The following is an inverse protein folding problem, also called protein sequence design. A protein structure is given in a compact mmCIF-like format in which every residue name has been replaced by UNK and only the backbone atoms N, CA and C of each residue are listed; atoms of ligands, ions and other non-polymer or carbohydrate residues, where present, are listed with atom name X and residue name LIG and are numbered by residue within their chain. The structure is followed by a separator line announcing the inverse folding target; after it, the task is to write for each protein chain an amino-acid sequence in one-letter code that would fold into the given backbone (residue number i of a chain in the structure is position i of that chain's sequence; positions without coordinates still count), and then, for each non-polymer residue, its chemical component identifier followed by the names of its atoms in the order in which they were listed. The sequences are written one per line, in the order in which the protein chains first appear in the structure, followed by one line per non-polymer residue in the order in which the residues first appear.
data_IF_745777638025
#
_entry.id   IF_745777638025
#
_cell.length_a   1.000
_cell.length_b   1.000
_cell.length_c   1.000
_cell.angle_alpha   90.00
_cell.angle_beta   90.00
_cell.angle_gamma   90.00
#
_symmetry.space_group_name_H-M   'P 1'
#
loop_
_entity.id
_entity.type
_entity.pdbx_description
1 polymer ?
#
# COMPACT_ATOMS: atom_id res chain seq x y z
N UNK A 1 -35.91 -2.72 -19.88
CA UNK A 1 -36.04 -2.75 -21.44
C UNK A 1 -36.75 -1.14 -21.96
N UNK A 2 -35.80 -0.32 -21.59
CA UNK A 2 -36.58 1.16 -21.61
C UNK A 2 -35.73 2.09 -22.72
N UNK A 3 -35.66 1.98 -23.98
CA UNK A 3 -35.32 3.00 -25.29
C UNK A 3 -35.62 4.06 -24.80
N UNK A 4 -34.89 5.01 -24.64
CA UNK A 4 -35.04 6.79 -25.03
C UNK A 4 -34.69 6.94 -26.52
N UNK A 5 -35.67 7.27 -27.18
CA UNK A 5 -35.53 7.85 -28.64
C UNK A 5 -35.14 9.83 -28.21
N UNK A 6 -34.00 9.98 -29.13
CA UNK A 6 -33.84 11.37 -29.13
C UNK A 6 -34.19 12.08 -30.23
N UNK A 7 -35.41 12.79 -30.52
CA UNK A 7 -35.55 13.83 -31.45
C UNK A 7 -34.84 14.51 -31.94
N UNK A 8 -34.00 14.62 -32.86
CA UNK A 8 -33.85 15.75 -33.43
C UNK A 8 -33.96 16.98 -33.98
N UNK A 9 -34.71 17.82 -33.19
CA UNK A 9 -35.63 19.41 -33.91
C UNK A 9 -34.09 19.92 -34.51
N UNK A 10 -34.33 19.58 -36.00
CA UNK A 10 -33.15 20.83 -36.88
C UNK A 10 -34.28 22.08 -36.86
N UNK A 11 -34.00 23.12 -36.49
CA UNK A 11 -34.23 24.80 -36.37
C UNK A 11 -33.43 25.24 -37.73
N UNK A 12 -34.34 25.22 -38.88
CA UNK A 12 -33.98 26.36 -39.76
C UNK A 12 -33.98 27.29 -40.11
N UNK A 13 -33.20 28.78 -39.79
CA UNK A 13 -33.34 29.89 -39.72
C UNK A 13 -33.74 30.27 -41.26
N UNK A 14 -34.94 30.98 -41.11
CA UNK A 14 -35.98 31.37 -42.03
C UNK A 14 -34.78 32.45 -42.42
N UNK A 15 -33.74 32.60 -43.52
CA UNK A 15 -33.55 34.23 -43.96
C UNK A 15 -34.41 35.05 -44.63
N UNK A 16 -35.16 35.81 -43.76
CA UNK A 16 -36.15 36.84 -44.90
C UNK A 16 -35.39 37.71 -45.31
N UNK A 17 -35.22 38.00 -46.73
CA UNK A 17 -34.62 38.57 -47.39
C UNK A 17 -35.15 39.86 -47.22
N UNK A 18 -34.69 40.95 -46.13
CA UNK A 18 -34.70 42.67 -46.29
C UNK A 18 -34.59 42.52 -47.74
N UNK A 19 -35.64 43.89 -47.95
CA UNK A 19 -35.52 44.22 -49.30
C UNK A 19 -34.54 45.37 -49.01
N UNK A 20 -33.47 45.50 -49.41
CA UNK A 20 -32.17 46.58 -49.93
C UNK A 20 -33.50 48.24 -49.80
N UNK A 21 -33.11 48.88 -48.90
CA UNK A 21 -33.76 50.23 -48.32
C UNK A 21 -32.49 50.46 -48.86
N UNK A 22 -32.16 51.32 -50.18
CA UNK A 22 -31.37 52.49 -50.88
C UNK A 22 -31.04 53.40 -49.87
N UNK A 23 -30.36 53.20 -48.51
CA UNK A 23 -30.26 54.48 -47.51
C UNK A 23 -29.06 55.74 -47.92
N UNK A 24 -28.80 55.71 -49.26
CA UNK A 24 -27.40 56.16 -50.26
C UNK A 24 -26.44 56.76 -49.24
N UNK A 25 -26.21 55.65 -48.57
CA UNK A 25 -25.26 55.59 -47.81
C UNK A 25 -23.84 54.44 -48.44
N UNK A 26 -22.83 54.96 -49.25
CA UNK A 26 -21.95 53.59 -49.29
C UNK A 26 -21.09 53.22 -48.43
N UNK A 27 -21.57 51.69 -48.69
CA UNK A 27 -20.97 50.82 -47.38
C UNK A 27 -19.75 51.19 -48.00
N UNK A 28 -18.50 51.63 -46.69
CA UNK A 28 -17.19 51.82 -47.05
C UNK A 28 -17.06 50.38 -47.36
N UNK A 29 -15.83 50.48 -48.44
CA UNK A 29 -15.52 49.03 -49.05
C UNK A 29 -14.54 48.60 -47.67
N UNK A 30 -14.68 47.20 -48.19
CA UNK A 30 -14.13 46.25 -46.58
C UNK A 30 -12.97 46.50 -46.11
N UNK A 31 -12.54 46.90 -45.32
CA UNK A 31 -11.05 48.02 -44.67
C UNK A 31 -10.57 46.43 -45.13
N UNK A 32 -9.66 46.70 -46.09
CA UNK A 32 -8.23 45.60 -46.37
C UNK A 32 -7.84 45.75 -44.98
N UNK A 33 -7.94 44.72 -44.34
CA UNK A 33 -6.70 44.30 -43.18
C UNK A 33 -5.61 44.31 -43.95
N UNK A 34 -4.41 45.00 -43.50
CA UNK A 34 -3.39 44.62 -43.77
C UNK A 34 -3.22 43.03 -43.55
N UNK A 35 -2.69 42.13 -43.93
CA UNK A 35 -2.57 40.51 -43.46
C UNK A 35 -1.17 40.76 -43.16
N UNK A 36 -1.11 40.91 -41.49
CA UNK A 36 0.15 40.62 -40.75
C UNK A 36 1.06 39.56 -41.19
N UNK A 37 2.13 40.14 -41.56
CA UNK A 37 3.28 38.94 -41.52
C UNK A 37 3.18 38.20 -40.75
N UNK A 38 3.23 36.59 -41.29
CA UNK A 38 3.00 35.71 -40.68
C UNK A 38 4.57 35.66 -40.18
N UNK A 39 3.85 35.79 -38.61
CA UNK A 39 5.24 35.65 -37.67
C UNK A 39 5.91 34.42 -37.25
N UNK A 40 6.72 34.07 -37.90
CA UNK A 40 8.09 32.84 -37.26
C UNK A 40 8.26 32.69 -36.05
N UNK A 41 8.01 31.53 -35.57
CA UNK A 41 7.99 31.36 -34.18
C UNK A 41 8.94 30.67 -34.38
N UNK A 42 10.13 30.75 -33.20
CA UNK A 42 11.43 29.70 -32.67
C UNK A 42 10.69 28.77 -32.61
N UNK A 43 11.37 27.44 -32.76
CA UNK A 43 11.18 26.11 -32.65
C UNK A 43 11.92 26.00 -30.92
N UNK A 44 11.05 24.80 -30.26
CA UNK A 44 11.72 24.56 -28.98
C UNK A 44 12.37 23.00 -29.10
N UNK A 45 13.85 22.97 -29.14
CA UNK A 45 14.42 21.40 -29.30
C UNK A 45 14.31 21.23 -28.17
N UNK A 46 15.04 19.67 -27.06
CA UNK A 46 14.45 18.88 -26.60
C UNK A 46 15.84 17.76 -26.55
N UNK A 47 17.26 18.14 -25.88
CA UNK A 47 18.10 16.99 -25.72
C UNK A 47 17.94 16.53 -24.82
N UNK A 48 18.17 14.95 -24.74
CA UNK A 48 18.16 13.94 -23.94
C UNK A 48 18.09 14.30 -22.51
N UNK A 49 17.85 14.00 -21.24
CA UNK A 49 18.45 13.94 -20.24
C UNK A 49 18.56 12.86 -19.79
N UNK A 50 19.83 12.19 -18.67
CA UNK A 50 19.98 10.83 -18.60
C UNK A 50 18.66 10.79 -17.07
N UNK A 51 18.70 9.16 -16.96
CA UNK A 51 17.35 8.85 -15.67
C UNK A 51 18.17 9.51 -14.09
N UNK A 52 17.34 10.27 -13.61
CA UNK A 52 17.33 11.07 -12.43
C UNK A 52 17.27 9.89 -11.75
N UNK A 53 18.11 9.76 -10.70
CA UNK A 53 18.10 9.06 -9.46
C UNK A 53 17.58 9.64 -8.28
N UNK A 54 16.58 9.68 -7.83
CA UNK A 54 16.34 10.43 -6.86
C UNK A 54 16.67 10.66 -5.34
N UNK A 55 17.38 9.44 -4.87
CA UNK A 55 17.75 8.74 -3.79
C UNK A 55 19.12 9.89 -3.94
N UNK A 56 19.92 10.15 -4.32
CA UNK A 56 21.01 11.15 -4.72
C UNK A 56 20.87 12.20 -5.32
N UNK A 57 19.75 12.63 -5.23
CA UNK A 57 19.15 14.38 -6.08
C UNK A 57 19.46 15.17 -4.90
N UNK A 58 19.55 16.32 -5.37
CA UNK A 58 18.87 17.63 -4.23
C UNK A 58 17.88 18.00 -4.60
N UNK A 59 17.91 19.55 -3.71
CA UNK A 59 16.54 19.91 -4.26
C UNK A 59 15.54 19.92 -5.36
N UNK A 60 16.24 20.29 -6.17
CA UNK A 60 15.68 20.11 -7.64
C UNK A 60 16.58 19.31 -8.60
N UNK A 61 16.14 19.01 -9.41
CA UNK A 61 16.91 18.05 -10.56
C UNK A 61 16.60 18.69 -12.38
N UNK A 62 17.45 18.19 -13.33
CA UNK A 62 17.22 18.80 -14.20
C UNK A 62 16.55 17.36 -15.10
N UNK A 63 15.31 17.92 -15.49
CA UNK A 63 14.36 16.69 -16.32
C UNK A 63 14.43 17.39 -18.03
N UNK A 64 14.72 18.34 -18.37
CA UNK A 64 14.64 18.47 -19.65
C UNK A 64 15.91 19.68 -20.02
N UNK A 65 16.38 19.42 -20.80
CA UNK A 65 17.83 20.34 -21.24
C UNK A 65 17.37 21.03 -22.58
N UNK A 66 16.23 22.51 -22.70
CA UNK A 66 15.77 23.34 -23.43
C UNK A 66 16.42 23.85 -24.40
N UNK A 67 16.53 24.13 -25.95
CA UNK A 67 17.20 25.08 -26.92
C UNK A 67 16.08 25.70 -27.05
N UNK A 68 16.40 26.72 -27.87
CA UNK A 68 16.06 27.40 -29.06
C UNK A 68 16.19 27.49 -30.04
N UNK A 69 15.38 27.16 -31.47
CA UNK A 69 16.13 27.24 -32.70
C UNK A 69 15.53 27.88 -33.65
N UNK A 70 15.83 28.67 -34.50
CA UNK A 70 15.59 29.11 -35.49
C UNK A 70 15.40 30.57 -35.68
N UNK A 71 15.04 31.76 -35.99
CA UNK A 71 14.81 32.99 -35.94
C UNK A 71 14.26 33.46 -34.22
N UNK A 72 15.33 33.97 -33.50
CA UNK A 72 14.14 34.21 -32.07
C UNK A 72 14.05 36.00 -32.20
N UNK A 73 12.96 36.41 -32.07
CA UNK A 73 12.44 38.32 -31.98
C UNK A 73 13.48 39.32 -31.06
N UNK A 74 13.91 40.15 -31.36
CA UNK A 74 14.54 40.83 -30.89
C UNK A 74 14.15 41.31 -29.66
N UNK A 75 14.33 40.89 -28.46
CA UNK A 75 13.70 41.13 -27.07
C UNK A 75 12.75 40.11 -26.15
N UNK A 76 12.70 39.11 -26.93
CA UNK A 76 12.21 38.06 -27.01
C UNK A 76 12.96 37.50 -25.37
N UNK A 77 11.61 37.05 -24.54
CA UNK A 77 12.06 36.15 -23.47
C UNK A 77 11.33 34.91 -23.16
N UNK A 78 12.10 33.68 -22.84
CA UNK A 78 11.14 32.49 -22.53
C UNK A 78 10.97 32.79 -21.15
N UNK A 79 9.66 32.27 -20.96
CA UNK A 79 9.43 31.96 -19.37
C UNK A 79 9.32 30.64 -19.17
N UNK A 80 8.83 30.50 -17.90
CA UNK A 80 9.32 28.99 -17.33
C UNK A 80 8.84 28.14 -18.21
N UNK A 81 8.51 26.72 -18.08
CA UNK A 81 8.26 25.42 -18.96
C UNK A 81 7.64 25.24 -17.99
N UNK A 82 6.57 24.27 -18.65
CA UNK A 82 5.55 23.50 -17.74
C UNK A 82 5.96 22.27 -18.72
N UNK A 83 5.96 21.10 -17.94
CA UNK A 83 6.48 19.86 -18.23
C UNK A 83 5.26 18.78 -17.72
N UNK A 84 4.41 18.62 -19.17
CA UNK A 84 3.34 17.59 -18.83
C UNK A 84 3.66 15.89 -18.97
N UNK A 85 3.98 15.12 -18.05
CA UNK A 85 4.29 13.83 -17.55
C UNK A 85 3.19 13.20 -17.52
N UNK A 86 3.52 12.36 -19.19
CA UNK A 86 2.30 11.50 -19.19
C UNK A 86 2.05 9.95 -19.44
N UNK A 87 1.64 9.33 -18.24
CA UNK A 87 1.39 7.63 -18.16
C UNK A 87 0.43 7.48 -18.55
N UNK A 88 0.16 5.81 -18.07
CA UNK A 88 -0.88 5.15 -18.69
C UNK A 88 -1.97 5.44 -17.74
N UNK A 89 -2.02 5.86 -16.19
CA UNK A 89 -2.49 6.01 -15.51
C UNK A 89 -2.76 7.58 -15.34
N UNK A 90 -2.76 8.39 -16.21
CA UNK A 90 -3.12 10.12 -16.49
C UNK A 90 -1.92 11.09 -16.31
N UNK A 91 -1.91 12.26 -16.59
CA UNK A 91 -0.80 12.98 -17.00
C UNK A 91 -0.85 13.74 -15.21
N UNK A 92 0.63 14.24 -15.24
CA UNK A 92 0.93 15.29 -14.13
C UNK A 92 1.30 16.68 -14.67
N UNK A 93 1.08 18.02 -14.33
CA UNK A 93 2.05 19.13 -14.59
C UNK A 93 3.15 19.72 -14.02
N UNK A 94 4.67 19.56 -14.20
CA UNK A 94 5.71 19.97 -13.37
C UNK A 94 5.91 21.57 -13.68
N UNK A 95 6.42 22.53 -12.76
CA UNK A 95 6.64 23.88 -13.26
C UNK A 95 8.48 23.66 -13.10
N UNK A 96 8.94 23.79 -14.46
CA UNK A 96 10.36 23.76 -14.66
C UNK A 96 11.14 25.03 -14.82
N UNK A 97 12.32 25.47 -14.61
CA UNK A 97 13.16 26.89 -14.26
C UNK A 97 13.47 26.45 -15.98
N UNK A 98 14.16 28.28 -16.66
CA UNK A 98 14.54 27.71 -17.46
C UNK A 98 16.07 26.98 -17.79
N UNK A 99 16.20 26.38 -17.01
CA UNK A 99 17.32 25.62 -16.88
C UNK A 99 16.51 24.02 -17.08
N UNK A 100 15.58 23.96 -17.02
CA UNK A 100 14.69 22.39 -17.07
C UNK A 100 14.89 21.78 -15.73
N UNK A 101 15.31 22.53 -14.47
CA UNK A 101 14.98 22.29 -13.26
C UNK A 101 13.84 21.64 -12.70
N UNK A 102 13.16 20.68 -11.91
CA UNK A 102 11.54 20.68 -11.25
C UNK A 102 11.98 20.49 -9.65
N UNK A 103 11.51 20.69 -8.80
CA UNK A 103 11.44 20.35 -7.58
C UNK A 103 11.64 18.13 -7.78
N UNK A 104 12.71 18.17 -6.40
CA UNK A 104 12.47 16.57 -6.62
C UNK A 104 11.52 15.98 -5.87
N UNK A 105 10.47 16.85 -4.98
CA UNK A 105 9.64 15.90 -4.21
C UNK A 105 8.42 16.52 -5.40
N UNK A 106 8.33 17.32 -5.84
CA UNK A 106 6.94 17.10 -6.98
C UNK A 106 7.25 16.21 -8.19
N UNK A 107 8.63 15.68 -8.62
CA UNK A 107 8.67 14.93 -9.31
C UNK A 107 8.33 13.54 -8.60
N UNK A 108 9.36 13.28 -7.23
CA UNK A 108 8.76 11.63 -6.77
C UNK A 108 7.11 11.53 -6.51
N UNK A 109 6.33 12.65 -6.44
CA UNK A 109 5.12 12.69 -6.05
C UNK A 109 4.36 11.90 -7.47
N UNK A 110 5.07 12.77 -8.65
CA UNK A 110 4.41 12.45 -10.06
C UNK A 110 4.38 11.05 -10.10
N UNK A 111 5.82 10.72 -9.79
CA UNK A 111 6.28 8.92 -10.09
C UNK A 111 5.64 8.09 -8.68
N UNK A 112 5.52 8.20 -7.57
CA UNK A 112 4.54 7.32 -6.74
C UNK A 112 3.54 7.66 -7.15
N UNK A 113 2.14 8.17 -7.43
CA UNK A 113 0.77 8.73 -8.19
C UNK A 113 0.95 7.77 -9.44
N UNK A 114 1.64 8.07 -10.56
CA UNK A 114 1.85 7.31 -11.37
C UNK A 114 1.70 5.45 -11.60
N UNK A 115 3.25 5.19 -10.63
CA UNK A 115 3.69 3.70 -10.73
C UNK A 115 3.73 3.32 -9.37
N UNK A 116 3.30 4.47 -8.51
CA UNK A 116 3.82 3.53 -7.02
C UNK A 116 5.47 3.81 -6.45
N UNK A 117 5.52 2.98 -5.26
CA UNK A 117 7.13 3.75 -4.77
C UNK A 117 7.81 2.60 -5.34
N UNK A 118 8.11 1.72 -5.98
CA UNK A 118 8.77 1.34 -6.28
C UNK A 118 10.09 1.69 -6.84
N UNK A 119 11.34 0.96 -6.39
CA UNK A 119 13.22 2.02 -6.64
C UNK A 119 13.37 1.09 -8.28
N UNK A 120 12.59 1.81 -9.47
CA UNK A 120 12.64 1.16 -10.33
C UNK A 120 12.20 2.68 -11.15
N UNK A 121 13.26 2.38 -12.69
CA UNK A 121 13.18 3.27 -13.41
C UNK A 121 11.83 3.62 -13.95
N UNK A 122 11.45 4.59 -14.03
CA UNK A 122 10.03 4.72 -14.40
C UNK A 122 10.42 6.14 -15.81
N UNK A 123 9.85 5.88 -16.72
CA UNK A 123 9.51 6.82 -17.83
C UNK A 123 7.98 7.57 -18.43
N UNK A 124 8.03 8.36 -18.24
CA UNK A 124 7.21 9.52 -18.92
C UNK A 124 7.56 10.15 -20.12
N UNK A 125 6.28 9.54 -21.27
CA UNK A 125 6.38 10.90 -22.20
C UNK A 125 6.23 12.09 -21.88
N UNK A 126 6.51 12.84 -22.21
CA UNK A 126 6.79 14.61 -22.18
C UNK A 126 6.38 15.53 -23.05
N UNK A 127 5.76 16.43 -22.76
CA UNK A 127 4.81 17.22 -23.44
C UNK A 127 5.63 18.83 -22.87
N UNK A 128 6.70 19.05 -23.06
CA UNK A 128 7.42 20.22 -22.62
C UNK A 128 6.34 21.66 -23.36
N UNK A 129 5.88 22.59 -22.51
CA UNK A 129 5.34 24.18 -23.04
C UNK A 129 6.33 24.92 -22.59
N UNK A 130 6.38 25.95 -23.50
CA UNK A 130 7.04 26.95 -23.01
C UNK A 130 6.01 28.64 -23.77
N UNK A 131 6.35 29.65 -23.51
CA UNK A 131 5.65 30.75 -24.04
C UNK A 131 6.78 31.14 -23.62
N UNK A 132 7.02 32.44 -25.19
CA UNK A 132 7.78 33.28 -25.59
C UNK A 132 6.97 34.24 -25.58
N UNK A 133 7.42 35.32 -24.80
CA UNK A 133 7.18 36.72 -24.72
C UNK A 133 7.70 38.01 -25.62
N UNK A 134 7.20 38.23 -26.48
CA UNK A 134 7.75 39.24 -27.69
C UNK A 134 7.19 40.82 -27.78
N UNK A 135 7.50 41.91 -27.57
CA UNK A 135 6.53 42.83 -27.97
C UNK A 135 5.16 42.75 -27.31
N UNK A 136 5.26 42.40 -25.89
CA UNK A 136 3.77 42.07 -24.90
C UNK A 136 2.43 41.36 -25.56
N UNK A 137 3.25 40.09 -26.73
CA UNK A 137 2.71 39.17 -26.94
C UNK A 137 3.32 38.03 -26.60
N UNK A 138 2.74 36.79 -26.02
CA UNK A 138 3.11 35.29 -25.60
C UNK A 138 2.46 34.81 -26.45
N UNK A 139 3.57 34.08 -27.15
CA UNK A 139 3.35 32.42 -27.87
C UNK A 139 3.85 31.41 -27.32
N UNK A 140 3.00 30.54 -27.90
CA UNK A 140 3.00 28.78 -27.07
C UNK A 140 3.96 28.20 -28.21
N UNK A 141 5.13 27.59 -27.71
CA UNK A 141 5.50 26.57 -28.38
C UNK A 141 5.80 25.22 -27.73
N UNK A 142 5.91 24.37 -28.24
CA UNK A 142 5.82 22.83 -27.48
C UNK A 142 7.00 22.15 -28.45
N UNK A 143 7.52 21.01 -27.62
CA UNK A 143 8.63 19.82 -27.91
C UNK A 143 7.86 18.61 -27.33
N UNK A 144 8.29 17.37 -27.58
CA UNK A 144 7.88 16.40 -27.32
C UNK A 144 9.43 15.66 -26.75
N UNK A 145 9.60 14.67 -25.78
CA UNK A 145 10.39 14.16 -25.06
C UNK A 145 10.15 12.79 -23.97
N UNK A 146 11.01 12.52 -23.45
CA UNK A 146 10.98 11.48 -22.44
C UNK A 146 11.29 11.56 -21.20
N UNK A 147 10.87 11.72 -20.09
CA UNK A 147 11.94 12.18 -19.04
C UNK A 147 11.85 10.86 -18.14
N UNK A 148 12.57 9.89 -17.49
CA UNK A 148 13.26 8.89 -16.74
C UNK A 148 13.63 9.03 -15.63
N UNK A 149 12.88 8.60 -14.47
CA UNK A 149 13.72 8.88 -13.05
C UNK A 149 13.62 7.30 -12.15
N UNK A 150 14.19 7.53 -10.92
CA UNK A 150 14.26 6.39 -10.16
C UNK A 150 13.67 6.85 -9.05
N UNK A 151 11.90 6.83 -8.35
CA UNK A 151 12.38 7.28 -7.05
C UNK A 151 12.50 6.78 -5.67
N UNK A 152 12.96 7.57 -4.62
CA UNK A 152 12.74 7.48 -3.46
C UNK A 152 11.73 6.32 -2.70
N UNK A 153 12.55 4.80 -2.54
CA UNK A 153 11.72 3.98 -2.12
C UNK A 153 12.04 3.49 -0.08
N UNK A 154 11.50 3.37 0.53
CA UNK A 154 11.46 2.95 1.86
C UNK A 154 12.45 1.42 1.69
N UNK A 155 13.42 1.02 2.38
CA UNK A 155 13.84 -0.21 2.07
C UNK A 155 12.57 -1.06 2.95
N UNK A 156 12.53 -2.26 2.02
CA UNK A 156 11.90 -3.31 2.60
C UNK A 156 12.37 -4.46 2.40
N UNK A 157 13.01 -5.44 3.54
CA UNK A 157 13.06 -6.30 3.93
C UNK A 157 12.19 -7.96 3.60
N UNK A 158 12.96 -8.64 2.61
CA UNK A 158 11.81 -9.99 2.30
C UNK A 158 11.22 -10.61 3.50
N UNK A 159 11.52 -10.36 4.91
CA UNK A 159 11.41 -11.06 6.36
C UNK A 159 11.25 -9.88 7.37
N UNK A 160 10.98 -10.26 8.18
CA UNK A 160 10.61 -9.48 9.66
C UNK A 160 10.01 -10.63 11.10
N UNK A 161 11.14 -10.41 12.03
CA UNK A 161 10.88 -11.38 13.42
C UNK A 161 10.53 -10.14 14.42
N UNK A 162 10.06 -10.92 15.02
CA UNK A 162 9.80 -10.24 16.71
C UNK A 162 11.04 -10.77 17.34
N UNK A 163 11.46 -9.64 18.09
CA UNK A 163 12.49 -10.06 19.12
C UNK A 163 11.82 -9.45 20.76
N UNK A 164 11.70 -9.97 21.43
CA UNK A 164 11.41 -9.48 23.17
C UNK A 164 10.91 -10.64 24.03
N UNK A 165 9.91 -9.85 24.98
CA UNK A 165 9.56 -10.65 25.82
C UNK A 165 9.44 -12.36 25.35
N UNK A 166 8.70 -12.30 24.11
CA UNK A 166 7.68 -13.66 23.79
C UNK A 166 9.31 -14.80 23.48
N UNK A 167 10.32 -14.09 23.34
CA UNK A 167 11.30 -15.55 22.76
C UNK A 167 12.62 -15.09 23.70
N UNK A 168 12.10 -14.91 24.94
CA UNK A 168 13.23 -13.94 26.06
C UNK A 168 14.17 -13.08 25.45
N UNK A 169 13.89 -12.37 24.15
CA UNK A 169 15.08 -11.33 23.34
C UNK A 169 16.30 -12.30 22.91
N UNK A 170 16.00 -13.29 22.58
CA UNK A 170 16.44 -14.02 21.63
C UNK A 170 16.84 -13.80 20.04
N UNK A 171 17.95 -12.95 19.51
CA UNK A 171 18.10 -12.29 18.59
C UNK A 171 18.28 -13.41 17.20
N UNK A 172 18.52 -14.53 17.33
CA UNK A 172 18.67 -15.71 16.67
C UNK A 172 17.41 -16.35 16.51
N UNK A 173 16.08 -16.59 17.26
CA UNK A 173 14.73 -17.38 17.11
C UNK A 173 14.08 -16.71 16.23
N UNK A 174 13.97 -17.57 15.03
CA UNK A 174 12.85 -17.72 14.31
C UNK A 174 11.17 -18.43 13.83
N UNK A 175 10.90 -18.55 15.53
CA UNK A 175 9.48 -19.21 15.26
C UNK A 175 8.71 -17.97 15.70
N UNK A 176 8.86 -16.65 15.59
CA UNK A 176 8.71 -15.36 15.71
C UNK A 176 8.59 -14.57 14.32
N UNK A 177 8.76 -15.21 13.56
CA UNK A 177 8.55 -14.27 12.10
C UNK A 177 7.11 -14.19 11.46
N UNK A 178 7.16 -12.99 10.78
CA UNK A 178 5.76 -12.58 10.40
C UNK A 178 5.92 -13.09 9.30
N UNK A 179 4.65 -13.29 9.02
CA UNK A 179 3.70 -13.87 7.83
C UNK A 179 3.80 -12.85 6.74
N UNK A 180 3.86 -13.25 5.58
CA UNK A 180 3.80 -12.40 4.09
C UNK A 180 3.36 -13.29 3.46
N UNK A 181 2.36 -12.76 2.47
CA UNK A 181 1.69 -13.58 1.23
C UNK A 181 2.28 -13.84 0.43
N UNK A 182 3.81 -13.54 -0.07
CA UNK A 182 4.93 -13.95 -1.17
C UNK A 182 5.11 -13.16 -2.13
N UNK A 183 4.31 -12.45 -2.50
CA UNK A 183 4.26 -11.43 -3.27
C UNK A 183 5.44 -10.02 -3.45
N UNK A 184 5.94 -9.76 -4.20
CA UNK A 184 6.69 -8.28 -4.29
C UNK A 184 6.54 -7.76 -3.08
N UNK A 185 7.36 -7.23 -2.23
CA UNK A 185 7.28 -6.29 -1.14
C UNK A 185 6.96 -5.72 -1.27
N UNK A 186 7.06 -4.61 -2.44
CA UNK A 186 6.33 -3.24 -2.91
C UNK A 186 4.96 -3.48 -3.37
N UNK A 187 4.76 -4.45 -3.56
CA UNK A 187 2.95 -4.71 -4.23
C UNK A 187 2.52 -5.11 -2.83
N UNK A 188 3.02 -5.77 -2.02
CA UNK A 188 2.15 -6.07 -0.89
C UNK A 188 3.08 -5.77 0.28
N UNK A 189 3.55 -4.87 1.07
CA UNK A 189 4.44 -4.79 2.22
C UNK A 189 3.70 -4.71 3.48
N UNK A 190 2.80 -5.22 3.33
CA UNK A 190 1.91 -5.89 4.81
C UNK A 190 2.80 -7.53 5.39
N UNK A 191 3.64 -7.46 6.84
CA UNK A 191 3.54 -8.50 7.01
C UNK A 191 2.94 -8.39 8.29
N UNK A 192 1.96 -9.59 9.05
CA UNK A 192 1.61 -10.00 10.49
C UNK A 192 1.99 -11.04 11.03
N UNK A 193 1.95 -11.15 12.52
CA UNK A 193 2.78 -11.81 13.38
C UNK A 193 1.21 -11.93 14.37
N UNK A 194 1.09 -13.48 14.59
CA UNK A 194 -0.15 -13.95 15.44
C UNK A 194 0.74 -14.61 16.49
N UNK A 195 0.55 -14.31 18.17
CA UNK A 195 0.99 -14.74 18.73
C UNK A 195 0.62 -14.84 20.36
N UNK A 196 0.80 -15.97 20.67
CA UNK A 196 0.43 -16.30 22.37
C UNK A 196 1.06 -15.01 23.65
N UNK A 197 -0.17 -14.02 23.84
CA UNK A 197 -0.02 -13.12 25.15
C UNK A 197 1.43 -13.82 26.10
N UNK A 198 2.50 -13.35 26.31
CA UNK A 198 3.10 -13.54 27.13
C UNK A 198 2.65 -14.03 28.75
N UNK A 199 3.07 -14.83 29.47
CA UNK A 199 3.04 -15.21 30.65
C UNK A 199 3.79 -15.67 31.63
N UNK A 200 3.71 -15.11 32.86
CA UNK A 200 5.09 -15.62 33.78
C UNK A 200 4.66 -17.40 33.83
N UNK A 201 5.99 -18.32 33.90
CA UNK A 201 5.67 -19.22 34.26
C UNK A 201 5.30 -20.25 34.93
N UNK A 202 5.72 -19.04 36.39
CA UNK A 202 5.49 -20.10 37.75
C UNK A 202 3.90 -19.42 38.32
N UNK A 203 3.47 -18.68 37.88
CA UNK A 203 2.11 -17.51 37.75
C UNK A 203 1.15 -18.14 37.14
N UNK A 204 1.39 -18.23 35.83
CA UNK A 204 0.71 -18.32 35.01
C UNK A 204 -0.26 -16.53 34.58
N UNK A 205 0.14 -15.46 35.14
CA UNK A 205 -0.49 -14.50 35.09
C UNK A 205 0.26 -13.85 34.13
N UNK A 206 -0.34 -13.15 33.15
CA UNK A 206 0.17 -11.92 32.09
C UNK A 206 1.13 -10.53 32.25
N UNK A 207 2.19 -11.34 31.19
CA UNK A 207 3.43 -9.98 31.75
C UNK A 207 3.17 -9.01 31.22
N UNK A 208 4.13 -8.23 31.17
CA UNK A 208 4.24 -7.06 29.94
C UNK A 208 5.34 -7.57 28.77
N UNK A 209 3.99 -7.23 27.17
CA UNK A 209 5.06 -7.21 26.50
C UNK A 209 5.98 -6.88 25.54
N UNK A 210 6.97 -6.45 25.86
CA UNK A 210 8.42 -5.74 25.30
C UNK A 210 8.53 -6.59 23.95
N UNK A 211 8.81 -5.80 22.81
CA UNK A 211 9.45 -6.10 21.48
C UNK A 211 10.10 -4.84 20.93
N UNK A 212 10.84 -5.76 19.44
CA UNK A 212 11.41 -4.96 18.72
C UNK A 212 10.77 -5.38 17.38
N UNK A 213 10.87 -4.95 16.36
CA UNK A 213 11.21 -5.54 14.78
C UNK A 213 12.84 -5.87 14.57
N UNK A 214 12.93 -6.80 14.05
CA UNK A 214 14.18 -7.57 13.81
C UNK A 214 14.18 -7.99 11.94
N UNK A 215 14.45 -6.82 11.33
CA UNK A 215 14.93 -6.96 9.84
C UNK A 215 15.38 -8.35 9.05
N UNK A 216 15.44 -9.01 8.60
CA UNK A 216 16.01 -10.81 7.42
C UNK A 216 17.47 -9.78 8.34
N UNK A 217 18.20 -9.02 7.68
CA UNK A 217 19.60 -8.70 7.75
C UNK A 217 20.14 -8.84 9.41
N UNK A 218 19.44 -8.23 9.75
CA UNK A 218 19.44 -8.10 11.75
C UNK A 218 19.43 -9.49 12.18
N UNK A 219 18.24 -10.40 11.72
CA UNK A 219 18.59 -11.39 12.05
C UNK A 219 19.65 -12.74 11.90
N UNK A 220 20.18 -12.79 10.60
CA UNK A 220 20.66 -13.02 10.04
C UNK A 220 22.46 -12.63 11.16
N UNK A 221 22.37 -11.59 11.24
CA UNK A 221 23.77 -11.08 12.01
C UNK A 221 23.50 -11.30 13.31
N UNK A 222 22.27 -12.30 14.21
CA UNK A 222 21.99 -12.39 15.29
C UNK A 222 22.08 -11.67 16.35
N UNK A 223 21.90 -10.52 16.48
CA UNK A 223 21.84 -9.16 16.98
C UNK A 223 20.93 -8.00 16.93
N UNK A 224 20.99 -7.15 17.64
CA UNK A 224 20.40 -5.68 17.10
C UNK A 224 21.49 -4.99 16.49
N UNK A 225 21.22 -4.57 15.58
CA UNK A 225 22.02 -3.83 14.33
C UNK A 225 21.09 -2.76 14.13
N UNK A 226 21.75 -1.37 12.95
CA UNK A 226 20.67 -0.33 12.90
C UNK A 226 19.78 -0.41 12.06
N UNK A 227 19.47 -1.86 11.77
CA UNK A 227 18.20 -1.91 10.90
C UNK A 227 17.18 -2.50 11.70
N UNK A 228 17.46 -2.51 13.00
CA UNK A 228 16.37 -2.89 14.07
C UNK A 228 15.10 -2.72 13.94
N UNK A 229 14.35 -2.37 14.07
CA UNK A 229 12.88 -1.44 13.79
C UNK A 229 12.54 -1.31 15.42
N UNK A 230 11.98 -0.44 16.37
CA UNK A 230 11.41 -0.04 17.25
C UNK A 230 10.20 1.55 17.57
N UNK A 231 9.70 1.31 18.69
CA UNK A 231 9.21 3.19 18.47
C UNK A 231 9.88 4.05 19.12
N UNK A 232 9.87 5.29 18.39
CA UNK A 232 10.43 6.57 19.09
C UNK A 232 11.06 6.66 20.75
N UNK A 233 9.77 6.46 21.44
CA UNK A 233 9.72 6.28 22.56
C UNK A 233 10.13 4.83 23.07
N UNK A 234 10.78 4.68 23.75
CA UNK A 234 10.84 3.22 25.06
C UNK A 234 10.01 3.43 25.75
N UNK A 235 9.33 1.82 25.64
CA UNK A 235 7.97 1.58 25.84
C UNK A 235 7.00 1.73 25.53
N UNK A 236 7.11 2.85 25.03
CA UNK A 236 5.76 2.72 23.68
C UNK A 236 4.27 1.87 24.21
N UNK A 237 3.20 2.38 24.52
CA UNK A 237 2.41 1.23 24.71
C UNK A 237 0.87 1.48 23.85
N UNK A 238 1.31 3.08 22.98
CA UNK A 238 0.53 2.81 21.99
C UNK A 238 0.09 1.71 20.60
N UNK A 239 -1.06 1.20 20.32
CA UNK A 239 -1.76 0.08 19.79
C UNK A 239 -1.36 0.29 18.38
N UNK A 240 -0.87 1.53 17.56
CA UNK A 240 -0.45 1.80 16.50
C UNK A 240 0.49 3.02 16.53
N UNK A 241 1.59 2.80 15.55
CA UNK A 241 2.75 3.81 15.62
C UNK A 241 3.25 3.64 14.25
N UNK A 242 4.60 4.74 14.54
CA UNK A 242 5.41 4.52 13.49
C UNK A 242 6.99 4.11 14.16
N UNK A 243 7.00 3.49 13.27
CA UNK A 243 8.65 2.53 13.57
C UNK A 243 9.84 3.23 13.29
N UNK A 244 10.83 3.41 13.86
CA UNK A 244 12.10 3.99 13.48
C UNK A 244 13.36 3.09 13.84
N UNK A 245 13.97 3.40 12.92
CA UNK A 245 15.47 2.31 12.96
C UNK A 245 16.47 2.55 13.50
N UNK A 246 16.80 1.91 14.86
CA UNK A 246 18.34 2.14 15.30
C UNK A 246 19.31 2.99 15.22
N UNK A 247 19.28 3.25 13.75
CA UNK A 247 20.50 3.92 13.07
C UNK A 247 20.35 5.55 12.74
N UNK A 248 18.94 5.90 12.85
CA UNK A 248 18.84 7.33 12.52
C UNK A 248 18.36 7.86 13.35
N UNK A 249 18.08 7.49 14.58
CA UNK A 249 17.59 7.81 15.96
C UNK A 249 17.20 6.83 16.97
N UNK A 250 17.35 6.92 18.12
CA UNK A 250 16.60 6.51 19.37
C UNK A 250 15.09 5.06 18.95
N UNK A 251 15.75 4.21 19.05
CA UNK A 251 14.73 2.81 18.96
C UNK A 251 14.36 2.30 20.17
N UNK A 252 13.57 2.79 20.71
CA UNK A 252 12.65 1.85 21.86
C UNK A 252 12.25 0.96 21.51
N UNK A 253 11.43 -0.08 22.74
CA UNK A 253 11.19 -1.39 22.50
C UNK A 253 9.24 -0.70 22.92
N UNK A 254 8.55 -1.63 21.90
CA UNK A 254 7.17 -1.23 22.24
C UNK A 254 6.87 -2.34 23.43
N UNK A 255 5.83 -1.36 24.39
CA UNK A 255 5.57 -2.23 25.11
C UNK A 255 3.64 -2.58 25.50
N UNK A 256 3.63 -3.98 25.32
CA UNK A 256 1.88 -4.67 25.46
C UNK A 256 1.50 -4.53 26.82
N UNK A 257 0.98 -3.84 28.02
CA UNK A 257 1.40 -3.98 29.36
C UNK A 257 0.05 -5.01 29.35
N UNK A 258 0.47 -5.71 30.28
CA UNK A 258 -0.16 -7.55 30.61
C UNK A 258 -1.78 -6.65 30.81
N UNK A 259 -2.52 -7.63 29.85
CA UNK A 259 -4.24 -7.48 30.47
C UNK A 259 -4.52 -9.03 30.59
N UNK A 260 -5.41 -9.14 31.85
CA UNK A 260 -6.09 -10.36 31.75
C UNK A 260 -7.01 -10.60 30.95
N UNK A 261 -7.43 -10.05 29.85
CA UNK A 261 -8.18 -9.63 28.71
C UNK A 261 -7.55 -10.16 27.59
N UNK A 262 -6.33 -10.15 27.13
CA UNK A 262 -5.27 -10.36 26.22
C UNK A 262 -5.11 -12.07 26.05
N UNK A 263 -5.34 -12.51 25.44
CA UNK A 263 -5.03 -14.11 25.06
C UNK A 263 -3.70 -14.25 23.64
N UNK A 264 -3.98 -13.48 23.14
CA UNK A 264 -3.31 -13.69 21.53
C UNK A 264 -3.14 -11.97 21.14
N UNK A 265 -2.02 -11.37 20.48
CA UNK A 265 -1.76 -10.22 20.38
C UNK A 265 -1.49 -10.56 18.97
N UNK A 266 -1.97 -10.05 17.30
CA UNK A 266 -1.40 -9.72 16.56
C UNK A 266 -1.13 -8.24 16.01
N UNK A 267 0.24 -8.50 15.72
CA UNK A 267 0.90 -7.09 14.89
C UNK A 267 1.25 -7.77 13.45
N UNK A 268 0.38 -5.94 13.05
CA UNK A 268 0.89 -5.78 11.48
C UNK A 268 1.49 -4.67 11.12
N UNK A 269 2.87 -4.86 10.16
CA UNK A 269 3.31 -4.25 10.10
C UNK A 269 3.46 -3.54 8.65
N UNK A 270 3.32 -2.42 8.10
CA UNK A 270 3.25 -2.01 6.81
C UNK A 270 4.67 -1.38 6.51
N UNK A 271 5.56 -1.51 5.82
CA UNK A 271 6.72 -1.70 5.80
C UNK A 271 6.66 -0.39 4.46
N UNK A 272 5.99 0.20 3.52
CA UNK A 272 6.24 0.93 2.97
C UNK A 272 5.57 2.35 3.58
N UNK A 273 5.47 2.53 5.02
CA UNK A 273 5.71 3.96 5.23
C UNK A 273 5.95 3.42 7.12
N UNK A 274 6.59 2.44 7.40
CA UNK A 274 7.27 1.87 8.41
C UNK A 274 5.76 1.98 9.89
N UNK A 275 5.36 1.65 9.10
CA UNK A 275 4.17 1.76 10.79
C UNK A 275 3.51 0.29 11.00
N UNK A 276 3.74 0.57 12.25
CA UNK A 276 2.94 -0.72 12.86
C UNK A 276 1.31 -0.75 13.72
N UNK A 277 0.72 -1.61 13.94
CA UNK A 277 -0.72 -1.83 14.43
C UNK A 277 -0.51 -3.30 15.58
N UNK A 278 -1.08 -3.15 16.68
CA UNK A 278 -0.91 -4.08 17.72
C UNK A 278 -2.50 -4.06 17.64
N UNK A 279 -3.16 -5.65 17.79
CA UNK A 279 -4.39 -6.35 17.78
C UNK A 279 -4.63 -7.33 19.18
N UNK A 280 -5.44 -6.64 20.35
CA UNK A 280 -5.47 -7.64 21.45
C UNK A 280 -6.81 -8.84 21.13
N UNK A 281 -6.50 -9.99 20.87
CA UNK A 281 -7.01 -10.56 20.94
C UNK A 281 -7.25 -11.75 21.96
N UNK A 282 -8.74 -12.03 22.18
CA UNK A 282 -9.23 -13.54 22.35
C UNK A 282 -9.23 -14.57 21.96
N UNK A 283 -9.11 -14.66 20.78
CA UNK A 283 -8.95 -16.24 19.80
C UNK A 283 -8.19 -15.60 18.98
N UNK A 284 -7.71 -16.91 18.46
CA UNK A 284 -6.77 -16.94 17.14
C UNK A 284 -7.42 -16.78 15.91
N UNK A 285 -6.81 -16.70 14.68
CA UNK A 285 -7.80 -16.68 13.32
C UNK A 285 -7.47 -18.31 13.41
N UNK A 286 -7.12 -19.34 13.60
CA UNK A 286 -7.62 -20.55 12.71
C UNK A 286 -7.28 -21.23 14.17
N UNK A 287 -8.35 -22.58 13.75
CA UNK A 287 -8.11 -23.37 14.43
C UNK A 287 -8.30 -24.72 13.80
N UNK A 288 -7.95 -26.06 13.96
CA UNK A 288 -7.91 -27.61 13.31
C UNK A 288 -8.44 -28.55 13.68
N UNK A 289 -9.08 -28.66 12.89
CA UNK A 289 -9.91 -30.53 13.02
C UNK A 289 -8.76 -31.55 12.84
N UNK A 290 -9.03 -32.00 14.03
CA UNK A 290 -7.91 -32.97 14.38
C UNK A 290 -8.39 -34.48 14.35
N UNK A 291 -8.17 -35.71 14.04
CA UNK A 291 -9.19 -37.14 14.13
C UNK A 291 -8.47 -37.79 13.14
N UNK A 292 -9.42 -39.36 12.77
CA UNK A 292 -9.67 -39.86 12.38
C UNK A 292 -8.91 -39.74 10.85
N UNK A 293 -9.70 -38.57 10.15
CA UNK A 293 -9.56 -38.54 8.96
C UNK A 293 -8.36 -37.88 8.40
N UNK A 294 -7.33 -37.55 9.44
CA UNK A 294 -6.13 -36.81 9.40
C UNK A 294 -4.68 -37.21 10.09
N UNK A 295 -5.19 -38.47 10.54
CA UNK A 295 -4.02 -38.84 11.53
C UNK A 295 -3.96 -38.03 12.50
N UNK A 296 -4.80 -37.34 12.94
CA UNK A 296 -4.60 -36.57 14.09
C UNK A 296 -4.03 -35.25 13.80
N UNK A 297 -3.29 -34.83 12.84
CA UNK A 297 -2.52 -33.86 12.38
C UNK A 297 -3.15 -32.68 11.95
N UNK A 298 -2.69 -31.41 12.29
CA UNK A 298 -3.01 -30.06 11.67
C UNK A 298 -2.97 -29.43 10.58
N UNK A 299 -3.74 -30.59 9.91
CA UNK A 299 -3.82 -30.38 7.99
C UNK A 299 -5.20 -29.76 7.95
N UNK A 300 -6.11 -29.72 8.60
CA UNK A 300 -7.52 -29.21 8.03
C UNK A 300 -7.42 -27.75 9.01
N UNK A 301 -7.79 -26.52 8.74
CA UNK A 301 -8.42 -25.62 9.31
C UNK A 301 -9.45 -25.06 9.10
N UNK A 302 -9.82 -24.43 10.43
CA UNK A 302 -11.36 -23.56 10.36
C UNK A 302 -10.84 -22.56 10.85
N UNK A 303 -11.54 -21.24 9.72
CA UNK A 303 -10.48 -19.76 10.06
C UNK A 303 -11.71 -18.95 10.34
N UNK A 304 -10.92 -18.03 11.10
CA UNK A 304 -12.17 -16.81 11.62
C UNK A 304 -11.26 -15.73 11.50
N UNK A 305 -11.80 -14.87 10.25
CA UNK A 305 -10.90 -13.78 9.78
C UNK A 305 -10.95 -12.93 10.97
N UNK A 306 -12.06 -12.35 11.46
CA UNK A 306 -12.15 -11.68 12.70
C UNK A 306 -11.18 -11.97 13.98
N UNK A 307 -10.88 -13.16 13.98
CA UNK A 307 -10.73 -13.86 15.44
C UNK A 307 -11.30 -13.41 16.33
N UNK A 308 -12.70 -13.32 16.35
CA UNK A 308 -13.78 -13.24 16.90
C UNK A 308 -14.51 -14.13 17.76
N UNK A 309 -13.81 -15.81 17.30
CA UNK A 309 -13.78 -16.72 18.21
C UNK A 309 -14.98 -17.88 17.08
N UNK A 310 -15.58 -17.35 16.14
CA UNK A 310 -16.76 -17.98 15.37
C UNK A 310 -15.82 -18.27 13.96
N UNK A 311 -15.65 -19.55 13.89
CA UNK A 311 -14.96 -20.50 12.75
C UNK A 311 -15.68 -20.85 11.79
N UNK A 312 -15.45 -20.96 11.06
CA UNK A 312 -15.87 -21.96 9.72
C UNK A 312 -14.92 -22.48 8.92
N UNK A 313 -14.84 -23.74 8.70
CA UNK A 313 -14.55 -24.73 7.38
C UNK A 313 -15.44 -25.47 6.54
N UNK A 314 -14.97 -25.75 5.64
CA UNK A 314 -15.44 -26.89 4.70
C UNK A 314 -14.67 -28.28 4.25
N UNK A 315 -14.96 -29.50 5.13
CA UNK A 315 -13.70 -30.58 5.17
C UNK A 315 -14.41 -31.77 5.22
N UNK A 316 -13.85 -32.80 3.97
CA UNK A 316 -14.20 -34.53 4.68
C UNK A 316 -14.03 -34.36 6.34
N UNK A 317 -15.02 -35.13 7.22
CA UNK A 317 -14.98 -35.59 8.39
C UNK A 317 -15.08 -37.15 7.89
N UNK A 318 -14.33 -37.60 9.40
CA UNK A 318 -15.00 -39.19 9.85
C UNK A 318 -14.82 -39.05 11.25
N UNK A 319 -15.70 -39.97 11.80
CA UNK A 319 -15.85 -40.13 13.57
C UNK A 319 -14.93 -40.47 13.98
N UNK A 320 -15.01 -39.37 14.90
CA UNK A 320 -13.88 -39.24 15.99
C UNK A 320 -13.06 -38.81 15.97
N UNK A 321 -13.03 -36.95 16.05
CA UNK A 321 -12.28 -35.82 15.82
C UNK A 321 -12.44 -34.82 16.77
N UNK A 322 -11.72 -33.66 16.72
CA UNK A 322 -11.88 -33.18 17.64
C UNK A 322 -11.13 -31.13 17.15
N UNK A 323 -11.54 -30.83 17.77
CA UNK A 323 -10.61 -29.25 17.59
C UNK A 323 -9.74 -28.70 18.30
N UNK A 324 -8.43 -27.93 17.53
CA UNK A 324 -7.26 -27.20 18.63
C UNK A 324 -6.77 -26.37 18.00
N UNK A 325 -6.16 -26.04 19.07
CA UNK A 325 -5.60 -23.99 18.62
C UNK A 325 -4.05 -24.91 17.98
N UNK A 326 -3.65 -25.89 18.11
CA UNK A 326 -2.06 -26.16 17.15
C UNK A 326 -1.78 -27.74 17.33
N UNK A 327 -0.86 -28.08 16.79
CA UNK A 327 -0.17 -29.17 16.95
C UNK A 327 0.03 -29.96 18.53
N UNK A 328 0.12 -29.06 19.44
CA UNK A 328 0.71 -29.52 21.00
C UNK A 328 0.09 -29.34 21.65
N UNK A 329 -1.19 -28.65 21.44
CA UNK A 329 -2.15 -28.60 22.52
C UNK A 329 -2.93 -29.74 23.25
N UNK A 330 -2.63 -30.81 23.80
CA UNK A 330 -3.35 -32.00 24.11
C UNK A 330 -3.89 -31.97 25.03
N UNK A 331 -3.90 -31.00 26.00
CA UNK A 331 -4.25 -31.03 27.85
C UNK A 331 -4.58 -29.69 28.12
N UNK A 332 -4.04 -28.72 27.24
CA UNK A 332 -4.33 -27.20 27.37
C UNK A 332 -6.04 -26.66 26.66
N UNK A 333 -6.33 -25.53 27.51
CA UNK A 333 -7.42 -24.40 27.25
C UNK A 333 -7.74 -24.45 25.72
N UNK A 334 -6.87 -24.99 24.71
CA UNK A 334 -6.64 -25.20 23.17
C UNK A 334 -6.98 -26.45 22.64
N UNK A 335 -7.81 -26.85 23.32
CA UNK A 335 -8.36 -28.53 22.88
C UNK A 335 -9.70 -29.15 23.41
N UNK A 336 -10.74 -28.52 22.05
CA UNK A 336 -12.20 -28.80 22.08
C UNK A 336 -12.84 -29.73 21.65
N UNK A 337 -13.18 -30.65 22.52
CA UNK A 337 -14.42 -31.59 22.25
C UNK A 337 -15.64 -31.62 22.67
N UNK A 338 -16.21 -32.71 23.15
CA UNK A 338 -17.47 -32.96 23.70
C UNK A 338 -17.05 -33.21 24.98
N UNK A 339 -17.96 -32.85 25.47
CA UNK A 339 -18.17 -32.77 27.35
C UNK A 339 -18.59 -34.14 27.95
N UNK A 340 -18.19 -34.42 29.14
CA UNK A 340 -18.24 -36.21 29.55
C UNK A 340 -19.53 -36.56 28.94
N UNK A 341 -20.53 -35.81 28.87
CA UNK A 341 -21.85 -36.72 28.95
C UNK A 341 -22.40 -36.79 27.55
N UNK A 342 -21.08 -36.42 26.85
CA UNK A 342 -21.57 -36.24 25.02
C UNK A 342 -22.55 -35.59 24.41
N UNK A 343 -23.19 -34.70 25.03
CA UNK A 343 -23.85 -33.84 24.81
C UNK A 343 -23.68 -32.82 23.11
N UNK A 344 -24.71 -33.38 22.63
CA UNK A 344 -24.44 -32.82 21.10
C UNK A 344 -24.32 -31.37 20.90
N UNK A 345 -23.47 -30.75 20.08
CA UNK A 345 -23.42 -29.53 20.32
C UNK A 345 -22.59 -28.51 20.91
N UNK A 346 -22.66 -29.01 22.05
CA UNK A 346 -21.59 -28.49 23.35
C UNK A 346 -19.92 -29.41 23.00
N UNK A 347 -19.23 -27.91 23.42
CA UNK A 347 -17.58 -28.11 23.48
C UNK A 347 -17.27 -27.89 24.53
N UNK A 348 -16.55 -28.63 25.63
CA UNK A 348 -15.44 -28.15 26.52
C UNK A 348 -14.26 -28.19 25.79
N UNK A 349 -13.16 -27.17 26.99
CA UNK A 349 -12.09 -27.01 26.78
C UNK A 349 -11.25 -27.83 27.58
N UNK A 350 -10.96 -28.63 27.90
CA UNK A 350 -9.78 -29.42 28.39
C UNK A 350 -9.20 -30.96 27.78
N UNK A 351 -8.49 -31.27 28.50
CA UNK A 351 -7.47 -32.46 28.11
C UNK A 351 -8.95 -33.72 28.42
N UNK A 352 -9.93 -33.68 29.17
CA UNK A 352 -10.71 -34.96 29.41
C UNK A 352 -12.09 -34.96 28.16
N UNK A 353 -11.73 -34.14 27.31
CA UNK A 353 -13.03 -33.56 26.13
C UNK A 353 -12.91 -34.94 25.19
N UNK A 354 -14.35 -35.32 24.97
CA UNK A 354 -14.69 -36.09 24.24
C UNK A 354 -14.41 -35.97 22.45
N UNK A 355 -13.97 -37.54 21.76
CA UNK A 355 -14.13 -37.38 20.29
C UNK A 355 -15.63 -37.17 20.39
N UNK A 356 -15.82 -36.25 19.23
CA UNK A 356 -17.05 -35.81 18.22
C UNK A 356 -17.43 -36.75 17.36
N UNK A 357 -18.51 -37.76 17.71
CA UNK A 357 -18.81 -38.82 16.58
C UNK A 357 -19.36 -38.06 15.72
N UNK A 358 -19.48 -38.97 14.38
CA UNK A 358 -20.44 -38.59 12.92
C UNK A 358 -21.17 -39.53 12.94
N UNK A 359 -22.56 -39.78 12.57
CA UNK A 359 -23.49 -41.05 12.13
C UNK A 359 -22.80 -41.27 11.27
N UNK A 360 -22.32 -40.37 9.38
CA UNK A 360 -21.47 -40.99 8.72
C UNK A 360 -20.16 -40.17 8.16
N UNK A 361 -19.32 -40.66 7.84
CA UNK A 361 -18.16 -40.21 6.65
C UNK A 361 -18.70 -39.02 5.86
N UNK A 362 -18.05 -37.60 5.56
CA UNK A 362 -18.88 -37.23 4.09
C UNK A 362 -18.08 -35.81 4.72
N UNK A 363 -18.51 -35.26 3.91
CA UNK A 363 -18.00 -33.67 3.63
C UNK A 363 -19.33 -32.63 4.16
N UNK A 364 -18.67 -31.69 4.86
CA UNK A 364 -19.57 -31.01 5.99
C UNK A 364 -19.01 -29.33 5.76
N UNK A 365 -19.83 -28.06 6.10
CA UNK A 365 -19.51 -26.98 6.67
C UNK A 365 -19.79 -26.98 7.52
N UNK A 366 -18.48 -26.18 8.71
CA UNK A 366 -18.24 -26.85 10.06
C UNK A 366 -18.44 -25.33 10.49
N UNK A 367 -19.16 -24.99 11.51
CA UNK A 367 -19.43 -23.98 12.32
C UNK A 367 -18.98 -24.30 13.82
N UNK A 368 -17.56 -23.54 14.15
CA UNK A 368 -17.12 -23.46 15.61
C UNK A 368 -17.40 -22.22 16.21
N UNK A 369 -18.24 -21.97 17.50
CA UNK A 369 -18.37 -20.57 18.07
C UNK A 369 -17.78 -20.93 19.75
N UNK A 370 -16.90 -20.45 19.63
CA UNK A 370 -15.76 -20.72 21.12
C UNK A 370 -16.43 -19.64 22.18
N UNK A 371 -17.08 -18.60 21.57
CA UNK A 371 -17.72 -17.57 22.36
C UNK A 371 -18.87 -18.64 23.38
N UNK A 372 -19.40 -19.61 22.55
CA UNK A 372 -20.93 -20.38 22.98
C UNK A 372 -20.09 -21.51 23.68
N UNK A 373 -19.34 -22.27 22.72
CA UNK A 373 -18.85 -23.33 23.16
C UNK A 373 -19.64 -24.15 22.63
N UNK A 374 -20.42 -23.73 21.33
CA UNK A 374 -20.81 -24.96 20.43
C UNK A 374 -20.40 -25.44 19.04
#
# INVERSE_FOLDING_TARGET
MKKIFYTLIASLPFFTSCEEADFGVKAADPQSWEQEEAITLPGLSLSPVATVDLANAGDSVVIINPSLSGTIPEGAKIGNFRVELVSENGSTTLNACEEGKVKTAELQTAIETAYGKRPEERTFDAIVYANIMSNGQASLIKAETTVSAIPVAPVIESAYYLVGAPNGWDWTNGDYQFSHSGKDVYDDPIFTLTFTAPVDEKTGNRVDCWFKINPKSAFEAGAETSTTLGSKTDGSTELEGTLVAKGETSCGAINMPASDGAKYYRITLNMMDYSYKVEILNHQEFIYEIGNNNGWSTTYALHSPASDGIYHGAMFLKSGFKFRSNANDWNGSGNWGLDADGTEGRLISDGGSKDIPLTEDGFYKITVDLNKME
#
